data_IF_513334710012
#
_entry.id   IF_513334710012
#
_cell.length_a   1.000
_cell.length_b   1.000
_cell.length_c   1.000
_cell.angle_alpha   90.00
_cell.angle_beta   90.00
_cell.angle_gamma   90.00
#
_symmetry.space_group_name_H-M   'P 1'
#
loop_
_entity.id
_entity.type
_entity.pdbx_description
1 polymer ?
#
# COMPACT_ATOMS: atom_id res chain seq x y z
N UNK A 1 -22.05 -1.05 -6.18
CA UNK A 1 -20.67 -2.14 -6.09
C UNK A 1 -19.68 -1.63 -6.52
N UNK A 2 -18.53 -1.86 -5.88
CA UNK A 2 -17.22 -1.38 -6.70
C UNK A 2 -16.90 -2.46 -7.34
N UNK A 3 -16.21 -2.15 -8.48
CA UNK A 3 -15.29 -2.79 -8.98
C UNK A 3 -13.87 -2.51 -8.60
N UNK A 4 -12.92 -3.60 -8.33
CA UNK A 4 -11.35 -3.57 -8.21
C UNK A 4 -10.50 -4.56 -9.31
N UNK A 5 -10.24 -3.59 -10.07
CA UNK A 5 -9.09 -5.04 -10.99
C UNK A 5 -7.60 -4.35 -10.52
N UNK A 6 -7.42 -6.31 -10.55
CA UNK A 6 -6.11 -6.88 -10.32
C UNK A 6 -6.04 -7.64 -9.11
N UNK A 7 -5.11 -8.38 -9.05
CA UNK A 7 -5.04 -9.56 -8.07
C UNK A 7 -4.34 -9.19 -6.99
N UNK A 8 -4.82 -9.58 -5.93
CA UNK A 8 -4.21 -9.36 -4.21
C UNK A 8 -2.56 -9.98 -4.50
N UNK A 9 -1.86 -10.24 -5.13
CA UNK A 9 -0.47 -10.35 -5.45
C UNK A 9 0.48 -9.01 -6.00
N UNK A 10 -0.69 -7.99 -6.06
CA UNK A 10 -0.39 -6.93 -6.36
C UNK A 10 -0.48 -5.88 -5.09
N UNK A 11 -0.96 -4.08 -5.61
CA UNK A 11 -0.98 -2.96 -4.55
C UNK A 11 -2.64 -3.55 -4.77
N UNK A 12 -3.26 -3.79 -5.45
CA UNK A 12 -5.05 -4.47 -5.06
C UNK A 12 -5.35 -5.11 -3.90
N UNK A 13 -4.07 -5.50 -2.93
CA UNK A 13 -4.37 -6.00 -1.49
C UNK A 13 -5.01 -4.73 -0.60
N UNK A 14 -3.91 -3.60 -1.44
CA UNK A 14 -4.39 -2.59 0.04
C UNK A 14 -5.66 -1.89 -0.35
N UNK A 15 -6.62 -2.11 -1.62
CA UNK A 15 -7.87 -1.82 -1.61
C UNK A 15 -8.82 -2.49 -1.61
N UNK A 16 -8.10 -3.79 -1.50
CA UNK A 16 -9.42 -5.10 -0.94
C UNK A 16 -9.41 -5.18 0.64
N UNK A 17 -8.11 -5.33 0.88
CA UNK A 17 -8.04 -5.09 2.51
C UNK A 17 -8.94 -4.13 3.25
N UNK A 18 -8.82 -2.55 2.71
CA UNK A 18 -9.32 -1.28 2.99
C UNK A 18 -11.40 -1.49 2.91
N UNK A 19 -11.51 -2.32 1.70
CA UNK A 19 -12.69 -2.81 1.82
C UNK A 19 -13.43 -3.98 2.51
N UNK A 20 -12.29 -4.46 2.53
CA UNK A 20 -13.31 -5.67 4.03
C UNK A 20 -12.92 -5.18 5.15
N UNK A 21 -11.82 -4.45 5.68
CA UNK A 21 -12.05 -3.35 7.04
C UNK A 21 -12.94 -2.83 7.28
N UNK A 22 -13.34 -2.11 6.06
CA UNK A 22 -15.07 -1.10 6.10
C UNK A 22 -16.29 -1.93 5.91
N UNK A 23 -15.89 -3.26 5.76
CA UNK A 23 -17.55 -4.28 5.44
C UNK A 23 -18.39 -3.54 4.30
N UNK A 24 -17.74 -3.33 2.95
CA UNK A 24 -18.22 -2.85 1.92
C UNK A 24 -17.86 -3.52 0.90
N UNK A 25 -19.23 -4.07 0.11
CA UNK A 25 -19.23 -4.87 -0.50
C UNK A 25 -18.39 -4.45 -2.19
N UNK A 26 -18.15 -5.16 -2.72
CA UNK A 26 -16.77 -5.32 -3.90
C UNK A 26 -17.04 -6.64 -4.55
N UNK A 27 -16.64 -6.00 -6.21
CA UNK A 27 -16.41 -7.29 -7.13
C UNK A 27 -14.60 -7.40 -7.48
N UNK A 28 -13.98 -8.33 -7.25
CA UNK A 28 -12.52 -8.48 -7.68
C UNK A 28 -12.83 -8.85 -9.22
N UNK A 29 -11.76 -8.38 -10.06
CA UNK A 29 -11.85 -8.42 -11.04
C UNK A 29 -9.90 -8.93 -11.63
N UNK A 30 -10.36 -9.80 -11.75
CA UNK A 30 -8.43 -10.23 -11.76
C UNK A 30 -8.29 -9.95 -13.80
N UNK A 31 -7.34 -8.82 -13.71
CA UNK A 31 -6.76 -8.54 -15.08
C UNK A 31 -5.21 -8.54 -14.59
N UNK A 32 -4.28 -8.73 -15.99
CA UNK A 32 -3.02 -8.84 -15.95
C UNK A 32 -2.62 -7.31 -16.11
N UNK A 33 -1.53 -6.74 -15.34
CA UNK A 33 -1.39 -5.43 -15.76
C UNK A 33 -0.35 -5.41 -17.42
N UNK A 34 -0.36 -4.04 -17.80
CA UNK A 34 -0.14 -3.82 -19.06
C UNK A 34 -1.20 -4.97 -20.14
N UNK A 35 -2.35 -5.33 -19.72
CA UNK A 35 -2.87 -5.82 -20.97
C UNK A 35 -3.83 -4.94 -21.86
N UNK A 36 -4.04 -5.12 -22.90
CA UNK A 36 -4.91 -4.43 -23.81
C UNK A 36 -6.14 -4.29 -23.37
N UNK A 37 -6.91 -4.80 -22.76
CA UNK A 37 -8.17 -4.65 -21.94
C UNK A 37 -8.10 -3.64 -20.80
N UNK A 38 -6.81 -3.61 -19.62
CA UNK A 38 -6.73 -2.55 -19.32
C UNK A 38 -6.05 -1.48 -19.50
N UNK A 39 -5.54 -1.36 -20.62
CA UNK A 39 -5.17 -0.20 -21.08
C UNK A 39 -6.37 0.51 -21.51
N UNK A 40 -7.43 0.22 -22.24
CA UNK A 40 -8.62 0.80 -22.17
C UNK A 40 -9.50 1.67 -21.38
N UNK A 41 -8.96 1.08 -20.05
CA UNK A 41 -9.54 1.18 -18.66
C UNK A 41 -8.12 2.49 -18.18
N UNK A 42 -7.22 2.25 -17.85
CA UNK A 42 -5.92 2.91 -17.60
C UNK A 42 -5.08 2.67 -18.53
N UNK A 43 -4.87 3.92 -19.65
CA UNK A 43 -3.33 3.87 -20.32
C UNK A 43 -2.89 3.70 -19.98
N UNK A 44 -2.41 3.81 -18.30
CA UNK A 44 -0.68 3.43 -17.89
C UNK A 44 -0.86 1.75 -18.07
N UNK A 45 -1.81 1.46 -17.46
CA UNK A 45 -1.95 -0.31 -17.94
C UNK A 45 -1.28 -0.76 -16.32
N UNK A 46 -1.21 -0.08 -15.40
CA UNK A 46 -1.27 0.02 -14.20
C UNK A 46 -2.66 -0.98 -12.95
N UNK A 47 -2.32 -1.45 -12.09
CA UNK A 47 -3.27 -1.93 -11.37
C UNK A 47 -2.58 -1.43 -9.81
N UNK A 48 -3.56 -1.12 -9.17
CA UNK A 48 -5.03 -1.23 -9.18
C UNK A 48 -5.96 -0.36 -9.73
N UNK A 49 -6.80 -0.67 -10.22
CA UNK A 49 -8.03 0.42 -10.63
C UNK A 49 -9.47 0.05 -9.97
N UNK A 50 -9.89 1.05 -9.59
CA UNK A 50 -11.10 0.97 -8.72
C UNK A 50 -12.18 1.69 -10.16
N UNK A 51 -13.30 1.12 -10.26
CA UNK A 51 -14.43 1.45 -10.75
C UNK A 51 -15.73 1.84 -9.99
N UNK A 52 -16.23 2.87 -9.97
CA UNK A 52 -17.05 3.17 -8.64
C UNK A 52 -18.48 3.96 -9.77
N UNK A 53 -19.41 3.03 -9.88
CA UNK A 53 -20.21 3.83 -11.14
C UNK A 53 -19.64 4.08 -12.50
N UNK A 54 -19.57 5.46 -13.22
CA UNK A 54 -19.26 6.11 -13.94
C UNK A 54 -17.32 6.25 -13.79
N UNK A 55 -17.78 6.64 -12.73
CA UNK A 55 -15.93 6.92 -12.06
C UNK A 55 -14.75 5.87 -11.95
N UNK A 56 -13.53 5.72 -12.55
CA UNK A 56 -12.43 5.67 -12.93
C UNK A 56 -11.18 5.99 -12.17
N UNK A 57 -10.78 5.14 -10.80
CA UNK A 57 -9.59 5.81 -10.35
C UNK A 57 -8.62 5.17 -10.25
N UNK A 58 -7.23 5.26 -10.85
CA UNK A 58 -5.78 4.49 -10.59
C UNK A 58 -5.24 5.38 -9.74
N UNK A 59 -3.96 4.34 -8.94
CA UNK A 59 -3.50 4.78 -7.82
C UNK A 59 -3.66 4.33 -7.10
N UNK A 60 -3.29 3.19 -5.81
CA UNK A 60 -3.39 2.90 -4.95
C UNK A 60 -3.45 3.66 -3.77
N UNK A 61 -3.04 4.86 -3.60
CA UNK A 61 -3.15 5.08 -2.54
C UNK A 61 -4.67 7.28 -2.96
N UNK A 62 -4.79 6.86 -4.14
CA UNK A 62 -5.63 7.83 -4.47
C UNK A 62 -6.88 7.06 -4.19
N UNK A 63 -7.10 5.98 -4.38
CA UNK A 63 -8.14 4.73 -4.16
C UNK A 63 -8.80 4.77 -2.87
N UNK A 64 -7.18 4.36 -1.57
CA UNK A 64 -7.66 4.78 -0.55
C UNK A 64 -7.81 5.80 -0.13
N UNK A 65 -7.39 6.97 -0.30
CA UNK A 65 -7.71 8.06 -0.07
C UNK A 65 -9.63 8.04 -0.35
N UNK A 66 -9.70 8.11 -1.57
CA UNK A 66 -11.57 8.37 -2.34
C UNK A 66 -12.14 7.28 -1.27
N UNK A 67 -11.60 6.17 -0.85
CA UNK A 67 -13.05 5.38 -0.06
C UNK A 67 -12.87 5.83 1.12
N UNK A 68 -12.25 6.07 1.62
CA UNK A 68 -11.58 6.37 3.46
C UNK A 68 -12.48 7.95 3.58
N UNK A 69 -12.28 8.67 2.82
CA UNK A 69 -13.24 9.83 2.89
C UNK A 69 -14.82 9.65 2.21
N UNK A 70 -15.50 9.11 1.45
CA UNK A 70 -16.49 8.47 1.17
C UNK A 70 -17.23 8.30 2.05
N UNK A 71 -16.47 6.98 2.90
CA UNK A 71 -17.13 6.19 3.92
C UNK A 71 -16.65 6.75 5.53
N UNK A 72 -16.14 8.51 5.43
CA UNK A 72 -15.65 8.43 6.82
C UNK A 72 -15.26 7.54 7.16
N UNK A 73 -14.25 6.48 7.40
CA UNK A 73 -13.78 5.10 7.68
C UNK A 73 -12.06 5.28 7.40
N UNK A 74 -11.31 4.57 8.26
CA UNK A 74 -9.85 4.74 8.47
C UNK A 74 -9.12 5.83 7.83
N UNK A 75 -9.40 7.15 8.41
CA UNK A 75 -9.61 8.17 8.09
C UNK A 75 -10.04 9.37 9.13
N UNK A 76 -8.82 10.49 9.24
CA UNK A 76 -9.87 11.96 9.73
C UNK A 76 -10.33 12.68 8.79
N UNK A 77 -10.95 13.29 9.32
CA UNK A 77 -11.60 14.09 8.24
C UNK A 77 -11.17 15.45 7.72
N UNK A 78 -10.66 15.67 6.73
CA UNK A 78 -9.96 16.62 5.52
C UNK A 78 -10.26 17.80 6.70
N UNK A 79 -8.78 18.33 6.43
CA UNK A 79 -8.90 20.05 6.67
C UNK A 79 -8.54 20.37 8.32
N UNK A 80 -8.73 18.53 8.95
CA UNK A 80 -8.31 18.57 10.61
C UNK A 80 -6.87 18.61 10.86
N UNK A 81 -6.14 18.76 12.21
CA UNK A 81 -4.36 18.62 11.75
C UNK A 81 -4.41 17.19 12.33
N UNK A 82 -5.12 16.31 12.83
CA UNK A 82 -4.92 14.91 12.56
C UNK A 82 -4.76 14.63 11.10
N UNK A 83 -6.07 14.33 10.46
CA UNK A 83 -6.11 14.32 9.19
C UNK A 83 -4.08 15.02 8.63
N UNK A 84 -3.80 16.08 8.52
CA UNK A 84 -2.86 16.65 8.08
C UNK A 84 -1.64 15.54 8.57
N UNK A 85 -1.62 15.39 9.51
CA UNK A 85 -0.60 14.41 10.47
C UNK A 85 -0.55 13.30 10.02
N UNK A 86 -1.58 12.53 9.25
CA UNK A 86 -2.06 11.33 8.49
C UNK A 86 -1.58 11.33 7.52
N UNK A 87 -1.55 12.12 6.64
CA UNK A 87 -1.07 12.59 5.17
C UNK A 87 0.40 12.94 5.29
N UNK A 88 0.81 13.62 6.25
CA UNK A 88 2.09 14.07 6.02
C UNK A 88 3.00 12.20 6.73
N UNK A 89 2.59 11.37 7.48
CA UNK A 89 2.58 10.02 7.48
C UNK A 89 2.71 9.57 6.33
N UNK A 90 1.65 9.12 5.65
CA UNK A 90 1.56 8.34 4.50
C UNK A 90 1.99 8.72 3.37
N UNK A 91 2.24 10.22 2.70
CA UNK A 91 3.16 10.57 1.62
C UNK A 91 5.03 10.12 2.34
N UNK A 92 5.06 10.26 3.23
CA UNK A 92 6.63 9.67 3.98
C UNK A 92 6.68 8.14 3.23
N UNK A 93 5.67 7.50 4.14
CA UNK A 93 5.74 6.72 3.85
C UNK A 93 5.73 5.63 2.78
N UNK A 94 4.68 6.83 1.31
CA UNK A 94 4.92 6.11 -0.20
C UNK A 94 6.50 6.87 -0.76
N UNK A 95 6.74 7.60 0.11
CA UNK A 95 7.86 8.18 -1.00
C UNK A 95 9.19 7.51 0.04
N UNK A 96 9.26 7.05 1.14
CA UNK A 96 10.92 7.05 1.54
C UNK A 96 10.08 5.38 1.79
N UNK A 97 9.36 4.16 1.49
CA UNK A 97 9.40 3.12 1.78
C UNK A 97 9.30 2.28 0.54
N UNK A 98 8.06 2.69 0.13
CA UNK A 98 7.40 2.28 -1.61
C UNK A 98 8.15 2.67 -2.46
N UNK A 99 8.28 3.35 -2.97
CA UNK A 99 9.62 4.37 -3.83
C UNK A 99 10.82 3.45 -4.18
N UNK A 100 10.93 2.78 -2.61
CA UNK A 100 12.73 1.53 -2.90
C UNK A 100 12.30 0.64 -2.96
N UNK A 101 10.89 0.05 -2.71
CA UNK A 101 11.02 -1.05 -2.86
C UNK A 101 10.49 -1.37 -4.23
N UNK A 102 9.64 -0.27 -5.24
CA UNK A 102 9.26 -0.30 -6.07
C UNK A 102 10.11 0.03 -7.32
N UNK A 103 11.21 0.76 -6.60
CA UNK A 103 12.79 1.39 -7.64
C UNK A 103 13.22 -0.23 -7.72
N UNK A 104 13.54 -0.60 -6.52
CA UNK A 104 14.06 -2.21 -7.00
C UNK A 104 13.22 -3.07 -7.86
N UNK A 105 11.79 -3.47 -7.56
CA UNK A 105 11.19 -4.47 -8.53
C UNK A 105 11.21 -4.03 -10.12
N UNK A 106 11.54 -2.31 -10.27
CA UNK A 106 11.40 -2.05 -11.68
C UNK A 106 12.55 -2.55 -12.20
N UNK A 107 13.64 -2.58 -11.24
CA UNK A 107 15.31 -2.81 -12.24
C UNK A 107 15.38 -4.62 -12.07
N UNK A 108 15.06 -5.16 -11.55
CA UNK A 108 14.63 -6.55 -10.75
C UNK A 108 14.04 -7.57 -12.43
N UNK A 109 12.58 -6.84 -12.63
CA UNK A 109 12.26 -7.41 -13.33
C UNK A 109 11.43 -6.76 -14.22
N UNK A 110 10.79 -5.43 -14.49
CA UNK A 110 9.84 -4.89 -14.60
C UNK A 110 10.18 -3.98 -16.27
N UNK A 111 11.39 -3.20 -15.73
CA UNK A 111 12.33 -2.42 -16.84
C UNK A 111 12.52 -3.75 -17.75
N UNK A 112 12.56 -3.49 -19.18
CA UNK A 112 13.17 -3.84 -20.53
C UNK A 112 14.47 -4.45 -20.18
N UNK A 113 15.58 -5.40 -20.04
CA UNK A 113 16.83 -5.72 -19.39
C UNK A 113 18.01 -4.76 -19.30
N UNK A 114 17.77 -3.94 -20.85
CA UNK A 114 18.71 -2.85 -21.56
C UNK A 114 18.87 -1.64 -20.81
N UNK A 115 17.55 -1.68 -20.22
CA UNK A 115 17.10 -0.46 -18.86
C UNK A 115 17.45 -0.56 -17.48
N UNK A 116 17.92 -1.84 -17.14
CA UNK A 116 18.27 -1.95 -15.99
C UNK A 116 19.66 -1.71 -14.86
N UNK A 117 19.64 -0.92 -13.77
CA UNK A 117 21.01 -1.04 -13.52
C UNK A 117 21.05 -1.66 -12.59
N UNK A 118 22.50 -2.64 -12.91
CA UNK A 118 22.31 -3.78 -12.09
C UNK A 118 23.33 -3.33 -10.81
N UNK A 119 22.99 -3.90 -9.59
CA UNK A 119 23.81 -3.50 -8.57
C UNK A 119 23.06 -2.55 -8.08
N UNK A 120 21.94 -1.97 -7.78
CA UNK A 120 21.11 -0.71 -7.50
C UNK A 120 20.42 -1.04 -5.68
N UNK A 121 20.36 -2.28 -5.95
CA UNK A 121 19.81 -2.58 -4.61
C UNK A 121 20.83 -2.81 -3.69
N UNK A 122 21.93 -2.61 -3.86
CA UNK A 122 23.23 -1.96 -3.20
C UNK A 122 22.45 -0.87 -1.76
N UNK A 123 22.54 0.30 -2.58
CA UNK A 123 22.13 1.47 -1.96
C UNK A 123 20.68 1.77 -1.54
N UNK A 124 19.72 0.66 -2.55
CA UNK A 124 18.02 1.07 -1.92
C UNK A 124 18.03 -0.35 -0.62
N UNK A 125 18.28 -0.90 -0.55
CA UNK A 125 18.46 -1.28 0.81
C UNK A 125 19.17 -1.02 2.18
N UNK A 126 20.49 -0.27 1.93
CA UNK A 126 21.00 0.68 2.80
C UNK A 126 19.88 1.86 3.14
N UNK A 127 19.09 2.22 2.13
CA UNK A 127 18.54 3.68 2.27
C UNK A 127 17.01 3.22 2.96
N UNK A 128 16.46 1.53 2.46
CA UNK A 128 15.20 1.61 3.13
C UNK A 128 15.68 1.06 4.61
N UNK A 129 16.47 0.46 5.26
CA UNK A 129 16.99 0.04 6.60
C UNK A 129 16.62 1.53 7.28
N UNK A 130 18.07 2.54 6.59
CA UNK A 130 17.53 3.73 7.49
C UNK A 130 16.48 4.15 7.82
N UNK A 131 15.54 4.52 6.55
CA UNK A 131 14.02 5.00 6.98
C UNK A 131 13.46 4.29 7.83
N UNK A 132 13.34 2.83 7.45
CA UNK A 132 12.82 2.27 9.03
C UNK A 132 13.09 2.70 9.98
N UNK A 133 14.53 3.00 10.30
CA UNK A 133 14.95 2.99 11.41
C UNK A 133 13.75 4.62 12.08
N UNK A 134 14.33 5.60 10.84
CA UNK A 134 13.34 6.96 10.82
C UNK A 134 11.83 6.29 11.61
N UNK A 135 11.09 5.77 10.46
CA UNK A 135 9.81 5.53 10.75
C UNK A 135 9.40 4.92 11.99
N UNK A 136 10.76 4.20 12.35
CA UNK A 136 10.09 3.45 13.63
C UNK A 136 9.74 4.76 15.18
N UNK A 137 10.79 5.54 15.26
CA UNK A 137 10.73 6.78 15.78
C UNK A 137 8.66 7.34 15.92
N UNK A 138 8.41 7.28 14.84
CA UNK A 138 7.33 8.64 14.78
C UNK A 138 5.55 7.38 15.13
N UNK A 139 5.99 6.16 15.54
CA UNK A 139 5.36 5.57 16.35
C UNK A 139 4.02 6.26 17.38
N UNK A 140 3.01 6.76 17.54
CA UNK A 140 2.71 6.91 18.32
C UNK A 140 2.06 6.02 19.59
N UNK A 141 1.81 6.23 20.98
CA UNK A 141 1.39 5.42 21.58
C UNK A 141 -0.20 4.92 21.15
N UNK A 142 -0.46 3.68 21.03
CA UNK A 142 -1.44 2.44 21.19
C UNK A 142 -0.90 1.77 19.75
N UNK A 143 -2.07 0.93 19.58
CA UNK A 143 -1.64 -0.25 18.53
C UNK A 143 -1.46 0.39 17.18
N UNK A 144 -1.74 1.27 16.45
CA UNK A 144 -1.69 2.58 15.54
C UNK A 144 -0.98 3.24 15.05
N UNK A 145 -0.01 3.69 14.08
CA UNK A 145 0.82 4.40 13.83
C UNK A 145 0.31 5.57 14.65
N UNK A 146 -0.78 6.14 14.06
CA UNK A 146 -1.17 7.17 14.58
C UNK A 146 -2.14 7.20 16.29
N UNK A 147 -1.71 6.14 17.05
CA UNK A 147 -2.36 5.82 18.19
C UNK A 147 -3.46 4.59 18.38
N UNK A 148 -4.93 4.78 18.50
CA UNK A 148 -5.49 4.30 19.09
C UNK A 148 -6.69 3.93 17.32
N UNK A 149 -6.56 4.86 16.19
CA UNK A 149 -7.40 4.39 14.93
C UNK A 149 -6.69 4.30 14.54
N UNK A 150 -6.81 2.76 13.44
CA UNK A 150 -6.37 2.76 12.53
C UNK A 150 -6.83 3.50 11.22
N UNK A 151 -5.34 3.73 10.29
CA UNK A 151 -5.91 5.13 9.06
C UNK A 151 -5.02 3.97 8.27
N UNK A 152 -5.20 5.10 6.75
CA UNK A 152 -4.31 4.81 5.62
C UNK A 152 -3.31 4.72 5.76
N UNK A 153 -2.20 4.85 6.42
CA UNK A 153 -1.10 4.77 6.79
C UNK A 153 -0.84 3.40 7.00
N UNK A 154 -1.83 2.79 8.06
CA UNK A 154 -1.31 1.74 8.85
C UNK A 154 -1.28 0.18 7.40
N UNK A 155 -2.51 0.50 5.98
CA UNK A 155 -3.03 -0.32 5.21
C UNK A 155 -1.21 -0.39 4.82
N UNK A 156 -0.83 0.74 4.00
CA UNK A 156 0.04 1.20 3.27
C UNK A 156 1.27 0.44 3.78
N UNK A 157 1.91 1.03 5.21
CA UNK A 157 3.30 -0.24 5.82
C UNK A 157 2.90 -1.15 5.80
N UNK A 158 1.90 -1.85 6.49
CA UNK A 158 1.85 -3.40 6.93
C UNK A 158 1.50 -4.24 5.39
N UNK A 159 1.85 -3.72 4.19
CA UNK A 159 1.53 -4.05 2.64
C UNK A 159 3.29 -4.33 2.09
N UNK A 160 3.63 -2.95 3.10
CA UNK A 160 4.99 -2.66 2.08
C UNK A 160 6.15 -3.73 3.45
N UNK A 161 5.89 -3.30 4.64
CA UNK A 161 6.66 -4.60 5.35
C UNK A 161 6.59 -5.83 5.15
N UNK A 162 5.72 -6.38 4.63
CA UNK A 162 4.97 -7.43 4.17
C UNK A 162 6.00 -7.94 2.83
N UNK A 163 5.89 -6.80 1.73
CA UNK A 163 7.01 -6.97 0.54
C UNK A 163 7.82 -7.06 1.11
N UNK A 164 8.50 -5.88 1.50
CA UNK A 164 9.56 -5.99 1.70
C UNK A 164 10.87 -7.31 2.66
N UNK A 165 9.86 -8.12 3.58
CA UNK A 165 10.14 -9.50 3.93
C UNK A 165 9.88 -10.14 3.05
N UNK A 166 9.50 -9.95 1.79
CA UNK A 166 9.39 -11.51 1.08
C UNK A 166 10.30 -11.27 -0.20
N UNK A 167 11.21 -10.25 -0.37
CA UNK A 167 12.17 -9.66 -1.19
C UNK A 167 13.52 -8.93 -0.19
N UNK A 168 13.59 -9.85 0.86
CA UNK A 168 14.92 -9.54 1.65
C UNK A 168 15.12 -8.60 1.76
N UNK A 169 14.31 -7.09 2.02
CA UNK A 169 14.96 -6.19 2.54
C UNK A 169 14.93 -6.24 3.82
N UNK A 170 15.73 -5.76 4.78
CA UNK A 170 15.72 -5.89 6.00
C UNK A 170 16.08 -4.92 6.58
N UNK A 171 15.86 -4.81 8.01
CA UNK A 171 15.68 -3.57 9.05
C UNK A 171 15.84 -4.72 10.57
N UNK A 172 16.23 -3.20 11.55
CA UNK A 172 16.70 -4.08 12.48
C UNK A 172 15.37 -3.99 13.59
N UNK A 173 14.34 -2.87 13.24
CA UNK A 173 13.46 -2.55 13.85
C UNK A 173 11.91 -3.23 14.29
N UNK A 174 12.41 -3.81 15.59
CA UNK A 174 11.79 -5.23 16.52
C UNK A 174 10.30 -4.70 16.59
N UNK A 175 9.96 -3.18 16.53
CA UNK A 175 8.79 -2.92 16.75
C UNK A 175 7.78 -2.82 15.45
N UNK A 176 8.32 -2.62 14.34
CA UNK A 176 8.07 -2.40 12.88
C UNK A 176 7.72 -4.26 12.72
N UNK A 177 8.75 -5.10 13.21
CA UNK A 177 8.37 -6.59 12.87
C UNK A 177 6.76 -6.93 13.72
N UNK A 178 7.27 -6.45 15.21
CA UNK A 178 5.56 -6.82 16.25
C UNK A 178 4.65 -6.10 15.26
N UNK A 179 4.79 -5.20 14.79
CA UNK A 179 3.54 -4.24 14.31
C UNK A 179 3.20 -5.02 12.96
N UNK A 180 3.59 -5.33 11.79
CA UNK A 180 3.47 -6.10 11.23
C UNK A 180 2.47 -7.91 11.33
N UNK A 181 3.18 -8.25 12.74
CA UNK A 181 2.42 -9.31 12.80
C UNK A 181 1.31 -9.31 13.55
N UNK A 182 1.32 -7.95 14.10
CA UNK A 182 -0.13 -7.65 15.00
C UNK A 182 -1.31 -7.14 13.93
N UNK A 183 -1.02 -6.52 12.85
CA UNK A 183 -1.52 -6.48 11.59
C UNK A 183 -2.48 -7.75 10.73
N UNK A 184 -1.34 -8.50 10.81
CA UNK A 184 -1.49 -9.66 9.82
C UNK A 184 -2.38 -10.33 10.54
N UNK A 185 -2.81 -10.15 11.77
CA UNK A 185 -4.06 -11.20 12.37
C UNK A 185 -5.52 -10.66 12.35
N UNK A 186 -5.65 -9.79 11.62
CA UNK A 186 -6.88 -8.71 11.53
C UNK A 186 -7.98 -9.77 10.41
N UNK A 187 -8.87 -9.92 10.61
CA UNK A 187 -9.60 -10.95 10.16
C UNK A 187 -10.05 -10.16 8.95
N UNK A 188 -10.14 -9.22 8.51
CA UNK A 188 -10.11 -8.47 7.09
C UNK A 188 -8.67 -8.38 6.12
N UNK A 189 -7.39 -8.80 7.05
CA UNK A 189 -6.22 -9.14 6.23
C UNK A 189 -6.35 -10.67 6.07
N UNK A 190 -6.71 -11.28 6.72
CA UNK A 190 -6.68 -12.99 6.39
C UNK A 190 -7.82 -13.50 5.23
N UNK A 191 -8.66 -12.67 5.34
CA UNK A 191 -9.82 -12.65 4.27
C UNK A 191 -9.50 -12.30 2.90
N UNK A 192 -8.67 -11.49 2.79
CA UNK A 192 -7.79 -10.81 1.68
C UNK A 192 -6.65 -12.21 1.07
N UNK A 193 -6.33 -12.60 2.00
CA UNK A 193 -5.02 -13.00 1.55
C UNK A 193 -6.11 -14.69 1.10
N UNK A 194 -6.97 -15.30 1.44
CA UNK A 194 -7.42 -16.12 0.54
C UNK A 194 -8.04 -16.09 -0.22
N UNK A 195 -8.55 -14.76 -0.94
CA UNK A 195 -8.62 -14.04 -2.50
C UNK A 195 -7.35 -14.68 -3.79
#
# INVERSE_FOLDING_TARGET
>A
MYKVLGGTKSRAFRVYWMLEEMNVDYEGVPIKPRSPELRKINPSGKIPVLIDNDIVISDSMAILTYLADKHKKLTYPAGTKERAQQDSLTFAINDEIDSILWMSARHDFILPEDKRIKGINKSLRWEFSRNCKTLATKFKNGPFLLGEKMTIPDILLTTLLRWAKKIEFEHDEKNLDKYLEMMKKRQAFKNVQLL
#
